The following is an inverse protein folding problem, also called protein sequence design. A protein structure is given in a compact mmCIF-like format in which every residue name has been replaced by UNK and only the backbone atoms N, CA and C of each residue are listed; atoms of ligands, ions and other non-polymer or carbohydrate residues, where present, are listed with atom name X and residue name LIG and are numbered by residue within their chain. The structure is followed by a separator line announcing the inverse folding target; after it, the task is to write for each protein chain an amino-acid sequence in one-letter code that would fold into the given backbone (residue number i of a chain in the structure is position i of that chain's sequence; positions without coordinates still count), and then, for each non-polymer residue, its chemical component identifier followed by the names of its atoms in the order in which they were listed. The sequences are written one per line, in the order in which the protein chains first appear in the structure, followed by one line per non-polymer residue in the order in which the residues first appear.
data_IF_908045369959
#
_entry.id   IF_908045369959
#
_cell.length_a   1.000
_cell.length_b   1.000
_cell.length_c   1.000
_cell.angle_alpha   90.00
_cell.angle_beta   90.00
_cell.angle_gamma   90.00
#
_symmetry.space_group_name_H-M   'P 1'
#
loop_
_entity.id
_entity.type
_entity.pdbx_description
1 polymer ?
#
# COMPACT_ATOMS: atom_id res chain seq x y z
N UNK A 1 17.97 -1.39 5.73
CA UNK A 1 18.15 -1.30 7.35
C UNK A 1 17.02 -0.24 8.15
N UNK A 2 16.52 1.15 7.07
CA UNK A 2 15.39 1.62 7.30
C UNK A 2 14.04 1.79 6.75
N UNK A 3 13.94 0.74 6.07
CA UNK A 3 13.11 -0.07 5.70
C UNK A 3 12.33 -0.72 6.89
N UNK A 4 13.52 -1.62 7.33
CA UNK A 4 12.95 -3.17 8.42
C UNK A 4 12.59 -1.75 9.83
N UNK A 5 13.00 -0.84 10.01
CA UNK A 5 13.06 -0.27 11.09
C UNK A 5 11.71 0.93 11.01
N UNK A 6 10.86 0.38 10.26
CA UNK A 6 9.67 1.55 10.02
C UNK A 6 10.24 3.12 9.67
N UNK A 7 11.11 3.43 9.15
CA UNK A 7 12.02 4.76 9.28
C UNK A 7 11.78 5.12 7.97
N UNK A 8 10.90 4.03 6.65
CA UNK A 8 10.66 4.31 5.28
C UNK A 8 9.52 3.77 4.97
N UNK A 9 8.36 4.21 4.46
CA UNK A 9 7.48 3.26 4.45
C UNK A 9 7.41 2.19 2.99
N UNK A 10 8.34 3.05 2.12
CA UNK A 10 8.14 2.50 0.73
C UNK A 10 9.63 2.18 0.20
N UNK A 11 9.90 0.62 0.05
CA UNK A 11 10.80 0.57 -0.57
C UNK A 11 11.07 -0.15 -1.77
N UNK A 12 11.65 0.61 -3.30
CA UNK A 12 12.17 0.03 -4.13
C UNK A 12 13.13 -0.55 -4.38
N UNK A 13 13.39 -1.97 -4.92
CA UNK A 13 14.15 -2.75 -5.60
C UNK A 13 14.56 -3.17 -6.98
N UNK A 14 15.34 -3.83 -7.89
CA UNK A 14 15.49 -4.46 -8.59
C UNK A 14 15.07 -5.51 -8.59
N UNK A 15 14.92 -6.76 -9.28
CA UNK A 15 14.86 -8.37 -8.85
C UNK A 15 16.63 -8.54 -8.20
N UNK A 16 17.59 -7.86 -8.31
CA UNK A 16 18.83 -8.27 -8.30
C UNK A 16 18.90 -7.60 -6.95
N UNK A 17 18.69 -6.45 -6.17
CA UNK A 17 18.52 -5.82 -5.14
C UNK A 17 17.99 -7.08 -3.93
N UNK A 18 16.58 -7.40 -4.60
CA UNK A 18 15.28 -7.56 -3.65
C UNK A 18 15.55 -9.58 -3.23
N UNK A 19 16.78 -9.89 -4.04
CA UNK A 19 16.87 -11.10 -4.21
C UNK A 19 17.99 -11.51 -2.56
N UNK A 20 18.72 -10.14 -2.11
CA UNK A 20 19.83 -9.91 -1.20
C UNK A 20 19.01 -9.27 0.13
N UNK A 21 17.93 -8.90 0.29
CA UNK A 21 17.45 -8.26 0.72
C UNK A 21 15.88 -8.86 1.80
N UNK A 22 16.50 -9.28 3.23
CA UNK A 22 16.26 -9.55 3.88
C UNK A 22 14.82 -8.80 4.77
N UNK A 23 13.62 -8.85 3.73
CA UNK A 23 12.42 -8.17 3.73
C UNK A 23 11.46 -9.06 3.19
N UNK A 24 10.59 -9.82 4.67
CA UNK A 24 9.42 -10.55 4.44
C UNK A 24 8.32 -9.70 5.26
N UNK A 25 6.91 -10.20 4.92
CA UNK A 25 5.81 -9.43 5.53
C UNK A 25 5.58 -8.13 5.12
N UNK A 26 6.04 -8.00 4.24
CA UNK A 26 5.26 -6.04 3.77
C UNK A 26 3.67 -6.13 3.26
N UNK A 27 3.14 -5.26 3.96
CA UNK A 27 1.83 -5.04 3.63
C UNK A 27 1.39 -5.30 2.25
N UNK A 28 2.34 -4.87 1.18
CA UNK A 28 1.69 -5.15 -0.16
C UNK A 28 2.78 -5.43 -0.88
N UNK A 29 3.17 -5.96 -2.46
CA UNK A 29 3.83 -5.91 -3.12
C UNK A 29 3.71 -5.00 -4.24
N UNK A 30 4.31 -4.29 -5.08
CA UNK A 30 3.97 -3.68 -6.37
C UNK A 30 5.30 -3.56 -7.55
N UNK A 31 4.34 -4.56 -8.27
CA UNK A 31 5.46 -4.84 -9.85
C UNK A 31 5.18 -4.13 -10.60
N UNK A 32 6.06 -3.07 -10.34
CA UNK A 32 6.35 -1.91 -11.76
C UNK A 32 5.87 -2.41 -13.03
N UNK A 33 6.88 -3.19 -13.66
CA UNK A 33 7.26 -3.71 -14.71
C UNK A 33 6.83 -5.77 -13.84
N UNK A 34 6.23 -6.18 -14.99
CA UNK A 34 5.99 -7.56 -14.99
C UNK A 34 7.72 -8.47 -15.24
N UNK A 35 7.93 -9.26 -14.49
CA UNK A 35 8.97 -9.92 -14.27
C UNK A 35 9.00 -11.42 -15.96
N UNK A 36 10.24 -11.38 -16.51
CA UNK A 36 10.33 -12.39 -17.54
C UNK A 36 9.97 -13.47 -17.07
N UNK A 37 10.22 -14.16 -15.84
CA UNK A 37 10.48 -15.66 -15.65
C UNK A 37 9.10 -15.43 -14.66
N UNK A 38 8.22 -16.67 -14.68
CA UNK A 38 7.14 -16.27 -13.85
C UNK A 38 7.55 -17.12 -12.16
N UNK A 39 8.55 -17.53 -12.05
CA UNK A 39 9.43 -17.72 -10.47
C UNK A 39 9.60 -16.84 -9.73
N UNK A 40 9.99 -15.38 -10.63
CA UNK A 40 10.66 -14.17 -10.16
C UNK A 40 9.46 -13.60 -10.00
N UNK A 41 8.33 -13.54 -10.23
CA UNK A 41 6.74 -13.33 -10.12
C UNK A 41 6.27 -13.85 -8.65
N UNK A 42 6.43 -14.88 -8.54
CA UNK A 42 6.44 -15.78 -7.18
C UNK A 42 7.33 -15.29 -5.99
N UNK A 43 8.21 -15.05 -6.55
CA UNK A 43 9.37 -14.98 -5.50
C UNK A 43 9.36 -13.02 -5.00
N UNK A 44 9.16 -12.08 -6.14
CA UNK A 44 8.51 -11.13 -5.56
C UNK A 44 6.72 -10.63 -4.54
N UNK A 45 6.31 -11.37 -5.20
CA UNK A 45 4.60 -11.84 -4.46
C UNK A 45 4.71 -12.47 -2.59
N UNK A 46 5.73 -12.92 -3.00
CA UNK A 46 6.27 -13.82 -1.68
C UNK A 46 6.46 -12.85 -0.79
N UNK A 47 7.10 -11.60 -0.90
CA UNK A 47 7.42 -11.42 0.64
C UNK A 47 5.85 -10.41 1.08
N UNK A 48 4.93 -10.78 0.63
CA UNK A 48 3.80 -10.29 1.59
C UNK A 48 3.03 -11.45 1.74
N UNK A 49 1.68 -11.27 2.69
CA UNK A 49 1.21 -12.62 3.19
C UNK A 49 1.56 -13.80 3.44
N UNK A 50 2.56 -13.37 4.54
CA UNK A 50 3.50 -14.57 5.66
C UNK A 50 2.97 -15.10 6.70
N UNK A 51 3.16 -16.50 7.24
CA UNK A 51 2.39 -16.41 8.29
C UNK A 51 0.77 -16.51 8.14
N UNK A 52 0.21 -17.00 7.26
CA UNK A 52 -1.26 -17.43 7.52
C UNK A 52 -1.67 -15.68 7.40
N UNK A 53 -0.68 -14.83 6.74
CA UNK A 53 -1.29 -13.35 6.84
C UNK A 53 -2.25 -13.30 5.56
N UNK A 54 -3.12 -12.50 5.01
CA UNK A 54 -3.51 -12.01 4.16
C UNK A 54 -2.62 -10.86 3.17
N UNK A 55 -1.93 -11.45 1.78
CA UNK A 55 -0.69 -10.26 1.15
C UNK A 55 -1.78 -9.37 0.13
N UNK A 56 -1.06 -8.30 -0.33
CA UNK A 56 -1.60 -8.10 -1.42
C UNK A 56 -0.42 -7.98 -2.10
N UNK A 57 -0.94 -7.84 -3.80
CA UNK A 57 0.37 -7.69 -4.58
C UNK A 57 -0.80 -6.89 -5.77
N UNK A 58 -0.05 -5.91 -6.25
CA UNK A 58 -0.37 -4.97 -7.52
C UNK A 58 0.44 -5.00 -8.65
N UNK A 59 -0.43 -5.40 -9.75
CA UNK A 59 0.59 -5.08 -11.13
C UNK A 59 0.23 -4.38 -12.16
N UNK A 60 1.45 -3.27 -12.62
CA UNK A 60 0.55 -1.99 -13.22
C UNK A 60 1.35 -3.03 -14.75
N UNK A 61 0.30 -3.12 -15.73
CA UNK A 61 0.16 -3.83 -17.40
C UNK A 61 -0.54 -2.82 -18.18
N UNK A 62 0.49 -2.94 -19.29
CA UNK A 62 -0.06 -1.65 -20.10
C UNK A 62 0.05 -2.70 -21.33
N UNK A 63 -0.61 -2.53 -22.46
CA UNK A 63 -0.73 -3.08 -23.86
C UNK A 63 -0.42 -4.67 -24.05
N UNK A 64 0.78 -4.98 -24.41
CA UNK A 64 1.57 -6.24 -24.55
C UNK A 64 1.44 -7.20 -23.33
N UNK A 65 1.89 -6.41 -22.56
CA UNK A 65 2.33 -7.62 -21.07
C UNK A 65 0.40 -8.33 -20.69
N UNK A 66 -0.38 -7.70 -21.32
CA UNK A 66 -1.50 -8.61 -21.08
C UNK A 66 -0.86 -10.13 -21.32
N UNK A 67 -0.42 -10.61 -22.04
CA UNK A 67 0.17 -11.44 -22.35
C UNK A 67 0.84 -12.65 -21.71
N UNK A 68 2.02 -11.96 -20.96
CA UNK A 68 2.59 -11.98 -19.81
C UNK A 68 2.22 -12.30 -18.45
N UNK A 69 1.03 -11.64 -18.24
CA UNK A 69 0.01 -11.64 -16.85
C UNK A 69 -1.14 -12.52 -17.05
N UNK A 70 -1.22 -13.35 -18.37
CA UNK A 70 -2.14 -14.55 -18.97
C UNK A 70 -1.06 -15.95 -18.60
N UNK A 71 0.16 -15.59 -19.07
CA UNK A 71 1.05 -16.65 -18.52
C UNK A 71 1.47 -16.62 -17.04
N UNK A 72 1.31 -15.75 -16.21
CA UNK A 72 1.47 -15.77 -14.84
C UNK A 72 0.34 -16.47 -13.72
N UNK A 73 -0.72 -15.67 -14.06
CA UNK A 73 -1.79 -16.27 -14.22
C UNK A 73 -2.24 -17.81 -14.22
N UNK A 74 -1.93 -18.32 -15.52
CA UNK A 74 -1.78 -19.80 -15.41
C UNK A 74 -0.65 -20.72 -14.51
N UNK A 75 0.34 -19.80 -14.86
CA UNK A 75 1.64 -20.93 -13.76
C UNK A 75 1.23 -20.72 -12.28
N UNK A 76 0.67 -19.80 -11.78
CA UNK A 76 0.00 -19.31 -10.27
C UNK A 76 -1.10 -19.81 -10.52
N UNK A 77 -1.80 -20.52 -11.06
CA UNK A 77 -3.62 -21.00 -11.09
C UNK A 77 -3.97 -19.71 -10.07
N UNK A 78 -4.14 -18.91 -10.60
CA UNK A 78 -4.63 -17.70 -10.33
C UNK A 78 -5.38 -16.73 -10.73
N UNK A 79 -6.43 -16.14 -10.37
CA UNK A 79 -7.21 -15.01 -11.53
C UNK A 79 -6.63 -13.78 -10.74
N UNK A 80 -5.96 -12.90 -11.63
CA UNK A 80 -5.34 -11.37 -11.32
C UNK A 80 -7.00 -10.29 -11.89
N UNK A 81 -7.45 -9.87 -11.02
CA UNK A 81 -8.59 -9.20 -11.11
C UNK A 81 -7.94 -7.84 -11.44
N UNK A 82 -8.37 -7.04 -12.74
CA UNK A 82 -8.43 -5.88 -13.02
C UNK A 82 -9.01 -5.10 -12.39
N UNK A 83 -8.57 -3.93 -11.88
CA UNK A 83 -8.94 -2.50 -10.68
C UNK A 83 -8.59 -1.52 -11.82
N UNK A 84 -9.50 -0.37 -11.67
CA UNK A 84 -9.41 0.91 -12.26
C UNK A 84 -8.53 1.68 -11.46
N UNK A 85 -8.10 2.58 -11.90
CA UNK A 85 -6.84 3.33 -11.08
C UNK A 85 -8.02 4.28 -10.53
N UNK A 86 -7.29 4.50 -9.38
CA UNK A 86 -8.31 5.70 -8.67
C UNK A 86 -8.18 7.36 -8.89
N UNK A 87 -9.48 7.46 -9.21
CA UNK A 87 -8.83 9.17 -9.43
C UNK A 87 -8.31 10.13 -8.15
N UNK A 88 -8.14 11.25 -8.77
CA UNK A 88 -7.74 12.12 -7.12
C UNK A 88 -9.18 12.51 -6.83
N UNK A 89 -9.94 12.66 -7.36
CA UNK A 89 -11.40 12.25 -6.31
C UNK A 89 -11.58 11.04 -5.33
N UNK A 90 -11.24 10.14 -5.84
CA UNK A 90 -11.42 8.72 -5.12
C UNK A 90 -10.53 9.10 -4.34
N UNK A 91 -9.33 8.88 -4.11
CA UNK A 91 -8.52 9.68 -3.12
C UNK A 91 -8.10 10.83 -2.15
N UNK A 92 -9.07 11.76 -2.81
CA UNK A 92 -9.87 12.65 -1.66
C UNK A 92 -10.61 11.98 -1.31
N UNK A 93 -11.98 11.45 -1.36
CA UNK A 93 -13.10 10.83 -0.61
C UNK A 93 -11.81 10.17 0.40
N UNK A 94 -11.58 9.11 0.15
CA UNK A 94 -10.83 7.74 0.92
C UNK A 94 -10.05 8.45 1.85
N UNK A 95 -9.58 9.79 1.90
CA UNK A 95 -8.89 10.67 2.77
C UNK A 95 -9.72 11.48 3.88
N UNK A 96 -11.24 11.70 3.68
CA UNK A 96 -12.19 12.47 4.23
C UNK A 96 -13.11 11.63 4.88
N UNK A 97 -13.08 9.85 4.36
CA UNK A 97 -13.77 9.64 5.51
C UNK A 97 -12.94 8.77 6.02
N UNK A 98 -11.38 8.05 6.11
CA UNK A 98 -10.35 8.13 7.06
C UNK A 98 -10.60 9.29 8.36
N UNK A 99 -10.42 10.45 8.06
CA UNK A 99 -10.40 11.46 8.70
C UNK A 99 -11.62 11.83 9.91
N UNK A 100 -12.61 11.33 8.83
CA UNK A 100 -14.04 11.30 10.39
C UNK A 100 -14.25 10.19 10.30
N UNK A 101 -13.22 8.55 10.44
CA UNK A 101 -13.54 7.59 11.07
C UNK A 101 -12.84 7.74 12.64
N UNK A 102 -11.48 7.89 11.97
CA UNK A 102 -10.68 9.15 13.06
C UNK A 102 -11.18 9.76 14.16
N UNK A 103 -11.91 11.00 13.56
CA UNK A 103 -12.88 11.78 14.48
C UNK A 103 -13.75 10.72 15.35
N UNK A 104 -14.45 9.60 14.40
CA UNK A 104 -15.44 8.88 15.06
C UNK A 104 -15.20 8.48 16.48
N UNK A 105 -13.89 7.83 16.22
CA UNK A 105 -13.30 6.97 17.60
C UNK A 105 -13.11 7.96 18.61
N UNK A 106 -12.38 8.93 18.19
CA UNK A 106 -12.23 9.91 19.19
C UNK A 106 -13.53 10.51 20.30
N UNK A 107 -14.65 10.56 19.30
CA UNK A 107 -15.94 10.85 20.09
C UNK A 107 -15.96 9.79 21.12
N UNK A 108 -15.98 8.58 20.32
CA UNK A 108 -16.92 7.44 21.33
C UNK A 108 -15.77 7.08 22.30
N UNK A 109 -14.24 7.28 22.36
CA UNK A 109 -13.44 7.06 23.73
C UNK A 109 -13.45 7.99 24.34
N UNK A 110 -14.28 9.08 24.09
CA UNK A 110 -14.79 10.39 25.29
C UNK A 110 -13.46 10.91 25.78
N UNK A 111 -12.28 11.08 24.84
CA UNK A 111 -10.86 11.90 25.32
C UNK A 111 -11.15 12.79 24.20
N UNK A 112 -11.66 13.62 24.28
CA UNK A 112 -11.86 15.13 23.71
C UNK A 112 -10.80 16.17 24.12
N UNK A 113 -10.25 16.09 24.90
CA UNK A 113 -9.26 17.46 25.10
C UNK A 113 -7.98 17.34 24.35
N UNK A 114 -7.15 16.05 24.00
CA UNK A 114 -6.45 16.60 22.96
C UNK A 114 -7.14 17.10 21.60
N UNK A 115 -8.25 16.69 21.05
CA UNK A 115 -8.94 17.16 20.01
C UNK A 115 -9.42 18.72 20.21
N UNK A 116 -9.41 19.15 21.45
CA UNK A 116 -9.75 20.35 21.80
C UNK A 116 -8.46 21.22 21.91
N UNK A 117 -7.27 21.06 22.67
CA UNK A 117 -6.27 21.68 21.93
C UNK A 117 -5.68 21.46 20.98
N UNK A 118 -6.00 20.93 19.98
CA UNK A 118 -5.21 20.80 19.00
C UNK A 118 -6.06 21.99 18.01
N UNK A 119 -7.95 21.51 17.66
CA UNK A 119 -8.55 22.89 17.33
C UNK A 119 -7.95 24.19 17.67
N UNK A 120 -7.99 24.71 19.18
CA UNK A 120 -7.41 25.69 19.43
C UNK A 120 -6.10 26.45 19.18
N UNK A 121 -4.93 25.50 19.07
CA UNK A 121 -3.52 25.78 18.55
C UNK A 121 -4.23 26.44 17.02
N UNK A 122 -5.10 25.11 16.00
CA UNK A 122 -5.22 25.64 14.53
C UNK A 122 -5.82 27.20 14.24
N UNK A 123 -7.17 27.47 15.00
CA UNK A 123 -7.82 28.17 15.58
C UNK A 123 -7.21 29.63 15.77
N UNK A 124 -6.27 29.70 16.85
CA UNK A 124 -5.09 30.30 17.28
C UNK A 124 -3.92 30.77 16.19
N UNK A 125 -3.73 30.04 15.12
CA UNK A 125 -2.96 30.44 14.00
C UNK A 125 -3.30 30.91 12.63
N UNK A 126 -4.64 30.48 12.74
CA UNK A 126 -5.52 30.72 11.50
C UNK A 126 -5.97 32.37 11.54
N UNK A 127 -6.74 32.85 12.67
CA UNK A 127 -7.04 34.27 13.01
C UNK A 127 -6.40 35.05 14.11
N UNK A 128 -5.44 35.13 13.10
CA UNK A 128 -4.78 36.53 14.03
C UNK A 128 -5.10 37.74 13.31
N UNK A 129 -6.16 38.33 13.94
CA UNK A 129 -6.32 39.89 13.43
C UNK A 129 -5.31 40.99 12.64
#
# INVERSE_FOLDING_TARGET
KNFRNGKTDILIATDVAARGIDVDDVEAVFNYDLPQDNEYYVHRIGRTGRAGRTGKAFNFVKGKEVYKLKEIQRYCKTKIKAQPIPSSDDVAAIKADKILDGIGQIIEDGDLRDMIELIEQQVTHFWKP
#
